data_IF_980399022325
#
_entry.id   IF_980399022325
#
_cell.length_a   1.000
_cell.length_b   1.000
_cell.length_c   1.000
_cell.angle_alpha   90.00
_cell.angle_beta   90.00
_cell.angle_gamma   90.00
#
_symmetry.space_group_name_H-M   'P 1'
#
loop_
_entity.id
_entity.type
_entity.pdbx_description
1 polymer ?
#
# COMPACT_ATOMS: atom_id res chain seq x y z
N UNK A 1 8.06 28.05 -9.12
CA UNK A 1 7.04 27.59 -10.30
C UNK A 1 5.66 27.40 -9.94
N UNK A 2 4.80 27.05 -10.81
CA UNK A 2 3.66 26.61 -11.05
C UNK A 2 3.11 24.95 -11.62
N UNK A 3 2.65 24.10 -10.85
CA UNK A 3 2.58 22.83 -11.29
C UNK A 3 1.10 22.36 -11.15
N UNK A 4 0.74 22.20 -12.45
CA UNK A 4 -0.90 22.06 -12.16
C UNK A 4 -0.91 20.41 -11.62
N UNK A 5 -1.89 20.50 -10.52
CA UNK A 5 -2.26 18.94 -9.88
C UNK A 5 -3.13 18.52 -10.28
N UNK A 6 -3.70 17.29 -11.29
CA UNK A 6 -5.19 16.30 -11.32
C UNK A 6 -4.89 15.37 -10.65
N UNK A 7 -6.19 14.91 -10.34
CA UNK A 7 -6.77 13.81 -9.68
C UNK A 7 -8.19 13.79 -9.43
N UNK A 8 -8.95 13.06 -9.76
CA UNK A 8 -10.40 12.84 -9.42
C UNK A 8 -10.86 13.47 -8.08
N UNK A 9 -12.28 14.34 -7.85
CA UNK A 9 -12.35 14.82 -6.60
C UNK A 9 -12.40 13.76 -5.85
N UNK A 10 -13.09 12.55 -5.86
CA UNK A 10 -13.45 11.41 -5.30
C UNK A 10 -11.71 10.99 -4.19
N UNK A 11 -10.23 11.57 -5.19
CA UNK A 11 -9.85 11.38 -4.42
C UNK A 11 -9.02 12.21 -3.61
N UNK A 12 -9.62 13.14 -3.80
CA UNK A 12 -9.22 14.78 -2.88
C UNK A 12 -10.34 14.66 -1.50
N UNK A 13 -11.22 13.77 -1.55
CA UNK A 13 -11.53 13.86 -0.68
C UNK A 13 -11.96 12.06 0.21
N UNK A 14 -11.25 11.51 -0.69
CA UNK A 14 -11.64 10.24 -0.03
C UNK A 14 -10.11 9.88 0.59
N UNK A 15 -10.27 8.87 1.68
CA UNK A 15 -9.02 8.38 2.60
C UNK A 15 -8.52 7.16 1.85
N UNK A 16 -8.52 7.08 0.38
CA UNK A 16 -7.78 6.07 -0.16
C UNK A 16 -6.19 6.03 -0.20
N UNK A 17 -5.46 5.58 -1.26
CA UNK A 17 -4.29 5.24 -1.43
C UNK A 17 -3.92 6.78 -2.02
N UNK A 18 -4.51 6.87 -3.54
CA UNK A 18 -4.26 8.19 -4.23
C UNK A 18 -4.65 9.43 -3.36
N UNK A 19 -5.34 9.47 -2.51
CA UNK A 19 -5.66 10.93 -1.79
C UNK A 19 -4.56 11.31 -0.81
N UNK A 20 -4.24 10.17 -0.23
CA UNK A 20 -2.93 10.13 0.61
C UNK A 20 -2.50 10.55 0.15
N UNK A 21 -1.58 9.73 -0.96
CA UNK A 21 -0.41 10.10 -1.91
C UNK A 21 -0.69 11.52 -2.23
N UNK A 22 -1.31 12.00 -2.93
CA UNK A 22 -1.51 13.11 -3.82
C UNK A 22 -1.40 14.49 -2.85
N UNK A 23 -1.96 14.24 -1.52
CA UNK A 23 -2.19 15.31 -0.27
C UNK A 23 -0.66 15.46 -0.04
N UNK A 24 0.44 14.46 0.18
CA UNK A 24 1.68 14.19 0.56
C UNK A 24 2.89 15.06 -0.11
N UNK A 25 2.26 14.80 -1.81
CA UNK A 25 3.19 15.27 -2.97
C UNK A 25 2.67 16.88 -3.40
N UNK A 26 1.47 17.33 -3.14
CA UNK A 26 1.49 18.47 -3.27
C UNK A 26 1.64 18.92 -1.95
N UNK A 27 2.17 19.00 -0.67
CA UNK A 27 2.42 19.52 0.16
C UNK A 27 4.43 19.33 0.36
N UNK A 28 4.78 18.51 -0.09
CA UNK A 28 6.25 18.57 -0.25
C UNK A 28 6.44 19.22 -1.40
N UNK A 29 5.67 19.63 -2.69
CA UNK A 29 5.91 20.45 -3.47
C UNK A 29 5.84 21.86 -3.41
N UNK A 30 4.46 22.35 -2.14
CA UNK A 30 4.82 23.86 -1.62
C UNK A 30 5.97 24.04 -0.63
N UNK A 31 6.14 23.19 0.02
CA UNK A 31 7.57 23.35 0.49
C UNK A 31 8.58 23.32 -0.21
N UNK A 32 8.40 23.15 -0.70
CA UNK A 32 10.15 23.28 -1.81
C UNK A 32 9.85 24.54 -2.55
N UNK A 33 8.76 25.40 -2.20
CA UNK A 33 8.56 26.76 -2.41
C UNK A 33 7.88 26.82 -3.89
N UNK A 34 7.47 25.61 -4.58
CA UNK A 34 6.19 25.93 -5.85
C UNK A 34 4.73 25.99 -5.34
N UNK A 35 4.20 26.25 -6.71
CA UNK A 35 3.00 27.16 -6.25
C UNK A 35 1.99 25.38 -6.96
N UNK A 36 0.55 25.03 -5.98
CA UNK A 36 0.22 23.55 -6.90
C UNK A 36 -0.82 24.11 -6.92
N UNK A 37 -1.35 24.71 -7.96
CA UNK A 37 -2.96 24.85 -8.22
C UNK A 37 -3.73 23.60 -8.94
N UNK A 38 -5.37 23.27 -8.63
CA UNK A 38 -5.67 22.27 -9.25
C UNK A 38 -6.50 22.32 -10.38
N UNK A 39 -5.71 21.46 -11.63
CA UNK A 39 -6.57 21.67 -12.99
C UNK A 39 -6.16 22.83 -13.56
N UNK A 40 -5.03 23.59 -12.85
CA UNK A 40 -4.93 25.08 -13.91
C UNK A 40 -4.04 24.77 -14.61
N UNK A 41 -5.00 25.44 -16.19
CA UNK A 41 -4.64 25.58 -17.58
C UNK A 41 -3.61 26.50 -18.13
N UNK A 42 -2.93 27.09 -16.87
CA UNK A 42 -2.06 28.09 -17.49
C UNK A 42 -0.62 27.86 -16.84
N UNK A 43 -0.49 26.44 -15.77
CA UNK A 43 0.61 26.48 -15.48
C UNK A 43 1.52 25.60 -16.31
N UNK A 44 2.51 25.82 -16.21
CA UNK A 44 3.71 24.41 -17.66
C UNK A 44 3.85 23.59 -17.43
N UNK A 45 3.37 22.91 -16.24
CA UNK A 45 3.67 21.30 -16.25
C UNK A 45 1.85 20.88 -15.56
N UNK A 46 1.78 20.03 -15.79
CA UNK A 46 0.83 19.38 -15.35
C UNK A 46 0.97 18.03 -14.80
N UNK A 47 0.74 17.98 -13.32
CA UNK A 47 1.01 16.22 -12.94
C UNK A 47 -0.50 15.75 -12.87
N UNK A 48 -0.83 14.49 -13.42
CA UNK A 48 -2.09 13.66 -13.85
C UNK A 48 -1.69 12.94 -12.47
N UNK A 49 -2.45 12.82 -11.42
CA UNK A 49 -2.14 11.27 -10.31
C UNK A 49 -3.21 10.76 -10.54
N UNK A 50 -3.94 9.72 -11.03
CA UNK A 50 -4.61 9.16 -11.21
C UNK A 50 -4.45 7.38 -12.22
N UNK A 51 -5.85 6.82 -11.91
CA UNK A 51 -5.49 5.99 -13.61
C UNK A 51 -5.86 6.63 -14.42
N UNK A 52 -4.70 6.20 -15.61
CA UNK A 52 -4.69 6.84 -17.06
C UNK A 52 -5.64 7.44 -17.37
N UNK A 53 -6.75 6.36 -17.93
CA UNK A 53 -8.33 6.68 -18.38
C UNK A 53 -8.55 8.07 -17.63
N UNK A 54 -8.59 8.63 -16.24
CA UNK A 54 -9.03 9.91 -15.63
C UNK A 54 -7.92 10.83 -16.20
N UNK A 55 -7.22 10.84 -16.81
CA UNK A 55 -5.98 11.81 -17.18
C UNK A 55 -7.03 13.53 -18.27
N UNK A 56 -6.40 14.39 -16.94
CA UNK A 56 -6.78 15.52 -18.04
C UNK A 56 -5.48 16.38 -18.52
N UNK A 57 -5.55 15.94 -20.17
CA UNK A 57 -4.38 16.02 -20.87
C UNK A 57 -4.82 17.98 -21.60
N UNK A 58 -3.84 18.48 -21.80
CA UNK A 58 -3.92 19.39 -22.48
C UNK A 58 -2.46 20.63 -23.20
N UNK A 59 -2.77 20.11 -24.19
CA UNK A 59 -1.83 20.24 -25.53
C UNK A 59 -0.50 21.68 -25.27
N UNK A 60 -1.00 22.27 -24.49
CA UNK A 60 -0.21 23.88 -24.08
C UNK A 60 0.91 22.99 -22.97
N UNK A 61 0.49 21.94 -22.50
CA UNK A 61 1.16 21.78 -20.65
C UNK A 61 2.25 20.95 -21.06
N UNK A 62 2.97 20.79 -20.37
CA UNK A 62 4.17 19.52 -20.14
C UNK A 62 3.59 18.74 -19.44
N UNK A 63 2.79 17.13 -19.54
CA UNK A 63 1.99 16.34 -19.33
C UNK A 63 3.25 15.14 -18.24
N UNK A 64 2.65 14.98 -17.26
CA UNK A 64 3.42 13.86 -15.89
C UNK A 64 2.09 13.63 -16.02
N UNK A 65 1.89 11.77 -16.26
CA UNK A 65 1.10 10.86 -16.14
C UNK A 65 1.94 10.41 -15.09
N UNK A 66 1.10 9.51 -13.97
CA UNK A 66 1.60 9.05 -12.83
C UNK A 66 0.78 8.39 -12.17
N UNK A 67 0.42 7.05 -11.89
CA UNK A 67 -0.14 5.89 -11.54
C UNK A 67 0.45 4.57 -11.22
N UNK A 68 0.16 3.62 -10.00
CA UNK A 68 0.79 2.45 -9.31
C UNK A 68 -0.50 1.57 -10.54
N UNK A 69 0.08 0.32 -10.44
CA UNK A 69 -0.90 -0.57 -11.21
C UNK A 69 -0.88 -1.99 -9.74
N UNK A 70 -1.13 -2.79 -9.81
CA UNK A 70 -1.14 -4.30 -9.10
C UNK A 70 -1.24 -5.91 -9.62
N UNK A 71 -1.07 -5.62 -11.30
CA UNK A 71 -1.08 -6.86 -11.79
C UNK A 71 -0.11 -6.83 -13.17
N UNK A 72 0.32 -8.06 -14.05
CA UNK A 72 1.01 -7.95 -15.03
C UNK A 72 0.60 -7.17 -16.75
N UNK A 73 -0.69 -7.39 -16.37
CA UNK A 73 -1.72 -6.45 -18.05
C UNK A 73 -2.07 -5.34 -17.69
N UNK A 74 -1.70 -4.29 -18.70
CA UNK A 74 -2.09 -3.25 -18.04
C UNK A 74 -3.65 -2.58 -19.22
N UNK A 75 -4.79 -2.43 -18.48
CA UNK A 75 -5.93 -2.16 -18.91
C UNK A 75 -5.44 -1.58 -20.45
N UNK A 76 -6.25 -1.96 -21.63
CA UNK A 76 -6.13 -1.40 -23.04
C UNK A 76 -6.57 0.02 -22.64
N UNK A 77 -7.45 0.69 -22.15
CA UNK A 77 -8.13 1.97 -22.17
C UNK A 77 -6.89 2.64 -21.62
N UNK A 78 -6.33 2.25 -20.87
CA UNK A 78 -4.98 3.40 -20.46
C UNK A 78 -4.02 3.72 -21.73
N UNK A 79 -3.77 3.19 -22.52
CA UNK A 79 -2.76 2.79 -23.67
C UNK A 79 -2.34 4.34 -24.62
N UNK A 80 -3.64 4.73 -24.68
CA UNK A 80 -3.70 6.18 -25.39
C UNK A 80 -3.03 7.43 -24.65
N UNK A 81 -3.66 7.58 -23.38
CA UNK A 81 -3.31 8.50 -22.41
C UNK A 81 -2.17 8.35 -21.63
N UNK A 82 -1.39 7.26 -21.71
CA UNK A 82 -0.17 7.37 -21.31
C UNK A 82 0.74 7.86 -22.72
N UNK A 83 0.78 7.46 -23.59
CA UNK A 83 1.22 7.69 -24.83
C UNK A 83 1.16 9.02 -25.13
N UNK A 84 -0.01 9.97 -24.75
CA UNK A 84 -0.27 11.30 -24.57
C UNK A 84 1.00 11.88 -23.45
N UNK A 85 1.46 11.80 -22.44
CA UNK A 85 2.08 12.38 -21.46
C UNK A 85 3.64 12.70 -22.13
N UNK A 86 4.49 13.60 -21.52
CA UNK A 86 5.77 13.69 -22.04
C UNK A 86 6.69 12.74 -21.09
N UNK A 87 6.12 12.61 -20.04
CA UNK A 87 6.38 11.28 -19.26
C UNK A 87 5.42 10.87 -18.46
N UNK A 88 5.95 9.63 -18.08
CA UNK A 88 5.41 8.44 -17.23
C UNK A 88 5.72 8.32 -16.17
N UNK A 89 5.13 8.13 -15.16
CA UNK A 89 6.08 8.19 -13.54
C UNK A 89 5.22 6.78 -13.05
N UNK A 90 5.47 6.19 -12.47
CA UNK A 90 4.95 5.29 -11.77
C UNK A 90 5.72 4.76 -10.18
N UNK A 91 5.19 4.30 -8.82
CA UNK A 91 5.54 3.88 -7.62
C UNK A 91 6.87 2.63 -7.56
N UNK A 92 6.53 1.91 -8.63
CA UNK A 92 7.77 0.85 -8.49
C UNK A 92 8.65 0.41 -8.72
N UNK A 93 9.74 0.08 -8.87
CA UNK A 93 11.10 -0.68 -10.38
C UNK A 93 9.83 -1.91 -10.57
N UNK A 94 9.11 -2.89 -9.83
CA UNK A 94 7.98 -3.71 -10.12
C UNK A 94 7.13 -2.92 -11.24
N UNK A 95 6.18 -1.74 -10.84
CA UNK A 95 5.25 -1.28 -11.90
C UNK A 95 5.97 -0.97 -12.94
N UNK A 96 7.01 -0.20 -12.98
CA UNK A 96 7.77 0.16 -14.10
C UNK A 96 8.07 -1.11 -14.69
N UNK A 97 8.68 -1.75 -14.67
CA UNK A 97 9.00 -3.09 -15.38
C UNK A 97 7.21 -3.54 -15.95
N UNK A 98 6.07 -3.86 -15.36
CA UNK A 98 5.56 -4.09 -15.81
C UNK A 98 5.21 -3.18 -16.91
N UNK A 99 4.80 -1.53 -16.56
CA UNK A 99 4.65 -0.82 -17.63
C UNK A 99 5.40 -1.54 -19.15
N UNK A 100 6.93 -1.59 -18.78
CA UNK A 100 7.82 -1.39 -19.80
C UNK A 100 7.10 -2.95 -20.80
N UNK A 101 7.08 -4.31 -19.95
CA UNK A 101 6.36 -5.22 -20.80
C UNK A 101 5.12 -5.05 -21.17
N UNK A 102 4.89 -3.91 -21.14
CA UNK A 102 3.22 -3.79 -21.62
C UNK A 102 3.41 -2.56 -23.02
N UNK A 103 4.43 -2.38 -23.90
CA UNK A 103 5.12 -1.68 -24.49
C UNK A 103 5.49 0.00 -24.12
N UNK A 104 5.51 0.53 -22.88
CA UNK A 104 5.39 1.57 -22.54
C UNK A 104 7.26 1.50 -22.05
N UNK A 105 8.27 2.46 -22.74
CA UNK A 105 9.50 2.73 -22.40
C UNK A 105 9.87 4.15 -21.64
N UNK A 106 10.67 4.38 -21.00
CA UNK A 106 11.21 5.64 -20.02
C UNK A 106 10.47 5.37 -19.02
N UNK A 107 9.85 4.91 -18.18
CA UNK A 107 9.34 4.80 -17.20
C UNK A 107 9.93 5.41 -15.66
N UNK A 108 9.29 6.53 -15.30
CA UNK A 108 10.36 7.14 -14.11
C UNK A 108 9.46 6.30 -12.63
N UNK A 109 10.15 5.92 -12.07
CA UNK A 109 9.69 5.46 -10.11
C UNK A 109 10.39 6.54 -9.81
N UNK A 110 8.80 7.43 -9.27
CA UNK A 110 8.42 8.25 -7.98
C UNK A 110 7.93 7.03 -7.06
N UNK A 111 8.47 6.68 -5.50
CA UNK A 111 8.05 6.16 -4.56
C UNK A 111 7.65 6.58 -4.04
N UNK A 112 6.26 6.66 -3.52
CA UNK A 112 5.25 6.85 -2.13
C UNK A 112 6.17 7.39 -0.83
N UNK A 113 6.02 8.06 -0.40
CA UNK A 113 6.71 8.25 1.15
C UNK A 113 6.37 7.94 2.43
N UNK A 114 6.76 8.30 3.32
CA UNK A 114 6.14 7.86 5.00
C UNK A 114 6.18 9.45 5.58
N UNK A 115 4.84 9.51 6.13
CA UNK A 115 4.62 11.02 7.50
C UNK A 115 5.53 10.50 8.51
N UNK A 116 6.14 11.55 8.97
CA UNK A 116 6.64 11.88 9.97
C UNK A 116 5.98 11.24 11.64
N UNK A 117 4.63 11.31 11.32
CA UNK A 117 3.63 11.09 12.11
C UNK A 117 3.81 9.49 12.66
N UNK A 118 4.09 8.92 11.86
CA UNK A 118 4.07 7.39 11.69
C UNK A 118 5.74 6.70 12.46
N UNK A 119 5.51 7.45 13.92
CA UNK A 119 7.05 7.35 14.86
C UNK A 119 6.94 5.69 15.55
N UNK A 120 8.31 5.41 15.42
CA UNK A 120 8.70 4.39 15.76
C UNK A 120 8.18 3.85 17.22
N UNK A 121 7.65 2.94 17.65
CA UNK A 121 7.51 2.13 18.73
C UNK A 121 8.43 0.78 19.04
N UNK A 122 9.15 1.29 20.26
CA UNK A 122 9.50 -0.04 20.62
C UNK A 122 7.85 -1.72 21.24
N UNK A 123 8.46 -2.44 20.83
CA UNK A 123 7.48 -3.40 21.25
C UNK A 123 8.24 -4.53 21.76
N UNK A 124 7.70 -4.58 23.45
CA UNK A 124 8.44 -5.27 24.21
C UNK A 124 7.95 -6.83 24.19
N UNK A 125 8.55 -7.53 24.78
CA UNK A 125 8.75 -9.52 25.00
C UNK A 125 6.90 -9.76 25.65
N UNK A 126 6.32 -10.03 24.90
CA UNK A 126 4.68 -10.42 25.69
C UNK A 126 4.45 -12.03 25.54
N UNK A 127 4.11 -12.88 26.46
CA UNK A 127 3.29 -13.81 26.72
C UNK A 127 2.48 -13.93 24.81
N UNK A 128 1.74 -12.62 24.81
CA UNK A 128 0.55 -13.11 23.70
C UNK A 128 0.54 -12.32 22.70
N UNK A 129 0.95 -11.86 21.69
CA UNK A 129 0.37 -11.19 20.03
C UNK A 129 -0.98 -10.62 20.19
N UNK A 130 -0.88 -9.35 19.58
CA UNK A 130 -1.54 -8.43 18.80
C UNK A 130 -1.36 -8.79 17.55
N UNK A 131 -1.96 -9.22 16.34
CA UNK A 131 -1.93 -9.44 15.12
C UNK A 131 -3.19 -8.33 14.10
N UNK A 132 -2.87 -7.77 13.72
CA UNK A 132 -2.89 -6.51 12.89
C UNK A 132 -3.29 -7.36 11.21
N UNK A 133 -4.36 -6.91 10.59
CA UNK A 133 -4.87 -6.70 8.98
C UNK A 133 -5.23 -5.51 8.83
N UNK A 134 -5.02 -4.81 7.66
CA UNK A 134 -5.71 -3.65 7.03
C UNK A 134 -6.10 -4.13 5.96
N UNK A 135 -6.94 -3.86 5.56
CA UNK A 135 -7.35 -3.75 3.71
C UNK A 135 -8.74 -3.78 3.68
N UNK A 136 -9.38 -3.42 2.30
CA UNK A 136 -10.88 -3.17 1.75
C UNK A 136 -11.13 -4.99 1.97
N UNK A 137 -12.16 -5.70 2.11
CA UNK A 137 -12.35 -6.89 1.99
C UNK A 137 -12.34 -7.31 0.28
N UNK A 138 -11.69 -7.27 -0.41
CA UNK A 138 -10.95 -7.62 -1.99
C UNK A 138 -10.60 -8.72 -1.42
N UNK A 139 -10.76 -9.93 -2.58
CA UNK A 139 -9.68 -11.45 -2.26
C UNK A 139 -8.48 -10.60 -2.63
N UNK A 140 -7.94 -9.69 -3.24
CA UNK A 140 -6.56 -9.71 -3.82
C UNK A 140 -5.97 -9.45 -1.99
N UNK A 141 -6.29 -8.64 -1.44
CA UNK A 141 -5.76 -8.58 -0.07
C UNK A 141 -5.15 -9.57 0.44
N UNK A 142 -6.15 -10.49 0.50
CA UNK A 142 -5.87 -11.88 1.14
C UNK A 142 -6.31 -11.92 2.73
N UNK A 143 -7.29 -11.07 3.42
CA UNK A 143 -8.12 -11.34 4.13
C UNK A 143 -8.47 -12.49 4.93
N UNK A 144 -8.80 -13.31 3.77
CA UNK A 144 -9.35 -14.73 4.41
C UNK A 144 -8.20 -15.33 4.30
N UNK A 145 -7.19 -15.41 3.90
CA UNK A 145 -6.15 -15.90 4.47
C UNK A 145 -5.24 -16.03 5.46
N UNK A 146 -5.43 -14.43 6.18
CA UNK A 146 -4.94 -14.38 7.25
C UNK A 146 -5.78 -15.13 8.53
N UNK A 147 -7.46 -14.63 8.07
CA UNK A 147 -8.11 -15.29 9.21
C UNK A 147 -8.28 -16.85 9.68
N UNK A 148 -8.11 -17.42 8.37
CA UNK A 148 -7.82 -18.88 8.39
C UNK A 148 -6.62 -19.61 9.11
N UNK A 149 -5.19 -18.24 8.49
CA UNK A 149 -3.87 -19.09 9.44
C UNK A 149 -4.22 -18.70 10.99
N UNK A 150 -4.12 -17.65 11.24
CA UNK A 150 -5.05 -17.10 12.50
C UNK A 150 -5.87 -18.30 13.10
N UNK A 151 -6.94 -18.38 12.69
CA UNK A 151 -7.53 -19.30 13.23
C UNK A 151 -7.51 -20.74 13.63
N UNK A 152 -6.50 -21.27 12.66
CA UNK A 152 -5.25 -22.29 13.00
C UNK A 152 -5.04 -22.31 13.92
N UNK A 153 -4.01 -21.36 13.70
CA UNK A 153 -3.02 -21.32 14.91
C UNK A 153 -2.75 -21.00 16.29
N UNK A 154 -4.38 -19.80 16.21
CA UNK A 154 -4.48 -18.94 17.68
C UNK A 154 -6.29 -18.73 17.96
N UNK A 155 -6.38 -19.48 17.42
CA UNK A 155 -8.12 -19.82 16.99
C UNK A 155 -8.60 -19.76 18.86
N UNK A 156 -9.17 -19.04 19.10
CA UNK A 156 -9.98 -18.99 20.78
C UNK A 156 -8.67 -19.12 22.07
N UNK A 157 -7.77 -19.36 21.34
CA UNK A 157 -6.43 -19.08 22.34
C UNK A 157 -6.59 -17.79 23.37
N UNK A 158 -6.53 -18.18 25.00
CA UNK A 158 -6.36 -16.75 25.28
C UNK A 158 -5.05 -15.99 25.14
N UNK A 159 -5.52 -14.63 25.32
CA UNK A 159 -4.59 -13.35 24.69
C UNK A 159 -3.24 -13.31 23.54
N UNK A 160 -4.21 -14.25 22.37
CA UNK A 160 -4.14 -13.78 21.25
C UNK A 160 -5.30 -12.92 20.49
N UNK A 161 -4.96 -11.96 19.90
CA UNK A 161 -6.18 -11.78 19.33
C UNK A 161 -5.46 -11.13 17.58
N UNK A 162 -6.53 -11.18 16.70
CA UNK A 162 -6.62 -10.64 15.28
C UNK A 162 -7.63 -9.76 14.99
N UNK A 163 -6.88 -8.72 14.93
CA UNK A 163 -8.24 -7.14 14.57
C UNK A 163 -7.88 -7.29 12.74
N UNK A 164 -9.03 -7.29 12.07
CA UNK A 164 -9.14 -6.86 10.72
C UNK A 164 -9.77 -5.13 10.77
N UNK A 165 -9.01 -4.49 10.21
CA UNK A 165 -9.43 -2.60 9.82
C UNK A 165 -9.85 -2.95 8.48
N UNK A 166 -11.09 -2.79 8.04
CA UNK A 166 -11.95 -2.15 6.94
C UNK A 166 -11.90 -0.79 7.14
N UNK A 167 -12.02 -0.43 5.52
CA UNK A 167 -12.29 0.77 5.30
C UNK A 167 -13.53 1.08 5.26
N UNK A 168 -14.81 0.98 5.13
CA UNK A 168 -16.07 1.72 5.54
C UNK A 168 -17.13 0.61 5.83
N UNK A 169 -18.43 1.33 5.92
CA UNK A 169 -19.88 0.18 6.34
C UNK A 169 -20.37 -0.23 5.00
N UNK A 170 -20.05 0.14 3.63
CA UNK A 170 -20.14 -0.44 2.61
C UNK A 170 -19.44 -1.90 2.70
N UNK A 171 -18.00 -1.28 3.00
CA UNK A 171 -17.20 -2.99 2.67
C UNK A 171 -17.43 -3.56 3.85
N UNK A 172 -17.76 -3.06 4.99
CA UNK A 172 -18.19 -4.37 6.14
C UNK A 172 -19.05 -4.91 6.30
N UNK A 173 -20.16 -4.59 4.88
CA UNK A 173 -21.90 -5.44 4.69
C UNK A 173 -21.08 -6.50 3.86
N UNK A 174 -19.98 -6.29 2.98
CA UNK A 174 -19.00 -7.25 2.08
C UNK A 174 -18.71 -8.08 3.22
N UNK A 175 -17.69 -7.75 4.16
CA UNK A 175 -16.73 -8.24 5.07
C UNK A 175 -17.87 -9.23 6.07
N UNK A 176 -18.66 -8.58 6.60
CA UNK A 176 -19.92 -9.33 7.15
C UNK A 176 -20.44 -10.30 6.17
N UNK A 177 -20.59 -10.42 5.63
CA UNK A 177 -21.27 -11.16 4.63
C UNK A 177 -20.28 -12.63 4.28
N UNK A 178 -18.72 -12.07 4.26
CA UNK A 178 -17.61 -12.69 3.81
C UNK A 178 -16.98 -13.29 4.89
N UNK A 179 -17.06 -13.04 6.76
CA UNK A 179 -16.82 -13.74 7.51
C UNK A 179 -17.98 -14.17 7.84
N UNK A 180 -19.36 -13.98 7.92
CA UNK A 180 -20.51 -14.75 8.19
C UNK A 180 -20.43 -15.90 7.14
N UNK A 181 -20.41 -15.40 5.58
CA UNK A 181 -20.35 -17.01 4.60
C UNK A 181 -19.08 -17.84 4.62
N UNK A 182 -18.38 -17.57 4.91
CA UNK A 182 -16.82 -18.33 4.22
C UNK A 182 -16.27 -18.39 5.11
N UNK A 183 -16.21 -17.96 6.97
CA UNK A 183 -16.36 -18.82 8.13
C UNK A 183 -17.61 -19.61 8.30
N UNK A 184 -18.26 -19.58 7.03
CA UNK A 184 -19.43 -21.24 7.18
C UNK A 184 -18.76 -22.28 6.55
N UNK A 185 -17.84 -22.12 5.67
CA UNK A 185 -17.18 -23.11 5.14
C UNK A 185 -16.52 -24.01 5.91
N UNK A 186 -15.78 -23.19 7.25
CA UNK A 186 -15.31 -24.45 8.23
C UNK A 186 -16.75 -24.80 9.19
N UNK A 187 -16.41 -25.68 9.79
CA UNK A 187 -17.52 -26.07 11.05
C UNK A 187 -17.63 -25.52 11.75
N UNK A 188 -18.75 -23.95 11.80
CA UNK A 188 -19.15 -23.42 12.99
C UNK A 188 -18.17 -22.84 14.00
N UNK A 189 -16.57 -22.62 13.63
CA UNK A 189 -15.87 -21.50 14.41
C UNK A 189 -16.23 -20.60 14.62
N UNK A 190 -16.61 -19.35 15.37
CA UNK A 190 -16.62 -18.51 15.76
C UNK A 190 -15.89 -17.80 16.67
N UNK A 191 -14.14 -17.28 15.95
CA UNK A 191 -13.20 -17.08 16.53
C UNK A 191 -13.65 -15.93 17.56
N UNK A 192 -13.53 -16.24 18.98
CA UNK A 192 -14.13 -14.78 19.87
C UNK A 192 -12.73 -14.01 19.78
N UNK A 193 -11.62 -14.21 19.37
CA UNK A 193 -10.37 -13.18 19.19
C UNK A 193 -9.55 -13.01 17.83
N UNK A 194 -11.09 -12.62 17.04
CA UNK A 194 -11.18 -12.36 16.05
C UNK A 194 -11.77 -11.10 15.80
N UNK A 195 -11.57 -10.16 15.74
CA UNK A 195 -12.31 -8.82 15.68
C UNK A 195 -12.38 -7.54 14.63
N UNK A 196 -13.48 -7.36 13.75
CA UNK A 196 -14.02 -6.62 12.92
C UNK A 196 -13.96 -5.05 13.05
N UNK A 197 -12.76 -4.34 12.79
CA UNK A 197 -12.72 -2.49 12.88
C UNK A 197 -13.45 -2.09 11.70
N UNK A 198 -14.23 -1.48 11.78
CA UNK A 198 -15.08 -0.69 10.51
C UNK A 198 -15.05 0.74 10.70
N UNK A 199 -14.62 1.16 11.92
CA UNK A 199 -14.74 2.66 12.12
C UNK A 199 -13.90 3.56 11.10
N UNK A 200 -14.14 4.86 11.05
CA UNK A 200 -13.46 5.96 9.82
C UNK A 200 -12.40 6.55 11.07
N UNK A 201 -11.59 6.18 11.14
CA UNK A 201 -9.65 6.54 11.79
C UNK A 201 -9.37 7.70 10.77
N UNK A 202 -9.18 8.97 11.74
CA UNK A 202 -8.11 10.26 10.90
C UNK A 202 -6.76 9.35 11.12
N UNK A 203 -5.70 9.81 10.31
CA UNK A 203 -4.46 9.59 10.38
C UNK A 203 -3.94 9.01 11.78
N UNK A 204 -4.23 10.12 13.39
CA UNK A 204 -3.48 9.80 14.06
C UNK A 204 -3.85 8.41 15.15
N UNK A 205 -5.30 8.39 14.77
CA UNK A 205 -5.84 7.16 15.25
C UNK A 205 -5.44 5.76 14.43
N UNK A 206 -5.12 6.05 13.29
CA UNK A 206 -4.24 4.75 12.49
C UNK A 206 -3.11 4.25 12.89
N UNK A 207 -2.26 5.44 13.04
CA UNK A 207 -1.44 5.71 14.10
C UNK A 207 -1.19 4.91 14.72
N UNK A 208 -2.09 5.04 15.93
CA UNK A 208 -2.61 4.53 17.05
C UNK A 208 -2.81 3.07 16.53
N UNK A 209 -3.01 2.77 15.46
CA UNK A 209 -4.00 1.34 15.95
C UNK A 209 -3.24 0.64 15.35
N UNK A 210 -1.29 1.09 14.41
CA UNK A 210 -0.25 0.36 14.79
C UNK A 210 0.04 -0.23 15.95
N UNK A 211 0.10 1.33 16.73
CA UNK A 211 1.26 1.24 17.81
C UNK A 211 0.41 -0.32 19.21
N UNK A 212 -1.02 0.09 18.93
CA UNK A 212 -1.94 -0.90 19.80
C UNK A 212 -1.52 -2.45 19.59
N UNK A 213 -1.09 -2.69 18.05
CA UNK A 213 -0.77 -4.26 17.80
C UNK A 213 0.93 -4.28 17.63
N UNK A 214 0.93 -5.64 17.81
CA UNK A 214 2.16 -6.60 17.88
C UNK A 214 2.75 -6.70 16.30
N UNK A 215 2.17 -7.23 15.30
CA UNK A 215 2.45 -7.84 14.19
C UNK A 215 1.37 -7.28 12.85
N UNK A 216 2.10 -7.39 11.88
CA UNK A 216 1.05 -7.15 11.05
C UNK A 216 1.01 -8.29 10.02
N UNK A 217 0.06 -8.49 9.52
CA UNK A 217 0.03 -9.74 8.22
C UNK A 217 -0.75 -9.05 6.89
N UNK A 218 0.20 -8.95 6.20
CA UNK A 218 -0.33 -8.86 4.81
C UNK A 218 -0.50 -9.11 3.17
N UNK A 219 -0.83 -10.55 3.33
CA UNK A 219 -0.43 -11.13 1.96
C UNK A 219 -1.65 -11.16 1.00
N UNK A 220 -0.79 -9.77 0.32
CA UNK A 220 -1.72 -9.01 -0.70
C UNK A 220 -1.23 -9.63 -2.50
N UNK A 221 -2.00 -9.72 -3.04
CA UNK A 221 -1.99 -10.55 -4.09
C UNK A 221 -1.11 -9.65 -4.93
N UNK A 222 -1.18 -8.35 -5.15
CA UNK A 222 -0.24 -7.54 -5.81
C UNK A 222 -0.62 -5.93 -5.20
N UNK A 223 0.27 -5.20 -5.13
CA UNK A 223 0.33 -3.88 -4.73
C UNK A 223 0.64 -2.63 -6.01
N UNK A 224 0.16 -1.58 -5.87
CA UNK A 224 1.01 -0.14 -6.93
C UNK A 224 2.19 0.23 -6.14
N UNK A 225 1.88 0.01 -4.78
CA UNK A 225 2.76 0.34 -3.97
C UNK A 225 2.91 0.02 -2.62
N UNK A 226 1.74 -0.24 -1.98
CA UNK A 226 1.46 -1.05 -0.59
C UNK A 226 1.77 0.24 0.13
N UNK A 227 0.83 1.10 1.05
CA UNK A 227 0.97 1.88 1.89
C UNK A 227 1.65 1.30 3.29
N UNK A 228 0.28 0.28 3.80
CA UNK A 228 0.06 -0.30 4.99
C UNK A 228 1.36 -1.09 5.82
N UNK A 229 2.49 -1.84 4.55
CA UNK A 229 3.06 -2.79 4.82
C UNK A 229 4.33 -1.36 5.24
N UNK A 230 4.16 -0.35 4.79
CA UNK A 230 5.58 0.74 4.56
C UNK A 230 5.16 1.28 5.91
N UNK A 231 4.24 1.66 6.49
CA UNK A 231 3.36 2.25 7.35
C UNK A 231 3.47 1.60 8.76
N UNK A 232 3.72 0.13 8.71
CA UNK A 232 4.00 -0.68 9.83
C UNK A 232 5.42 -0.43 10.00
N UNK A 233 6.23 -1.15 8.84
CA UNK A 233 7.85 -0.85 9.12
C UNK A 233 8.30 0.69 9.81
N UNK A 234 8.00 1.73 9.11
CA UNK A 234 7.99 2.59 9.77
C UNK A 234 7.69 3.08 11.44
N UNK A 235 6.83 2.36 11.76
CA UNK A 235 6.30 2.23 13.20
C UNK A 235 7.34 1.15 13.89
N UNK A 236 8.13 0.16 13.49
CA UNK A 236 8.66 -0.47 13.44
C UNK A 236 8.54 -1.75 14.57
N UNK A 237 6.88 -2.01 12.98
CA UNK A 237 6.31 -3.30 13.15
C UNK A 237 7.04 -4.51 12.62
N UNK A 238 6.96 -5.56 13.34
CA UNK A 238 7.24 -6.99 12.62
C UNK A 238 6.62 -6.89 11.76
N UNK A 239 6.69 -7.45 10.15
CA UNK A 239 5.68 -7.28 9.48
C UNK A 239 5.40 -8.29 8.57
N UNK A 240 4.72 -9.39 8.41
CA UNK A 240 4.38 -10.44 7.29
C UNK A 240 3.99 -10.04 6.29
N UNK A 241 4.34 -10.08 4.83
CA UNK A 241 3.75 -9.80 3.92
C UNK A 241 4.83 -10.06 2.46
N UNK A 242 3.79 -10.62 1.38
CA UNK A 242 4.28 -10.83 0.28
C UNK A 242 5.23 -9.30 -0.22
N UNK A 243 6.04 -9.72 -1.48
CA UNK A 243 7.27 -8.46 -1.18
C UNK A 243 7.72 -8.17 -2.65
N UNK A 244 7.26 -8.79 -3.86
CA UNK A 244 7.75 -8.90 -4.94
C UNK A 244 7.51 -7.84 -5.55
N UNK A 245 6.01 -7.32 -5.32
CA UNK A 245 5.63 -5.90 -5.99
C UNK A 245 6.20 -4.72 -5.04
N UNK A 246 6.78 -4.64 -3.64
CA UNK A 246 7.13 -3.85 -2.91
C UNK A 246 8.41 -3.31 -3.35
N UNK A 247 8.52 -1.64 -3.67
CA UNK A 247 9.72 -1.05 -3.69
C UNK A 247 10.59 -0.75 -2.32
N UNK A 248 9.93 -0.95 -1.57
CA UNK A 248 10.66 -1.11 0.31
C UNK A 248 10.66 -2.69 0.45
N UNK A 249 10.92 -3.50 -0.67
CA UNK A 249 10.99 -5.21 -0.31
C UNK A 249 12.26 -5.77 0.96
N UNK A 250 13.20 -5.01 0.68
CA UNK A 250 14.22 -5.39 1.44
C UNK A 250 14.21 -4.53 3.08
N UNK A 251 13.20 -3.47 3.67
CA UNK A 251 12.84 -3.86 4.56
C UNK A 251 11.80 -4.75 5.67
N UNK A 252 10.91 -5.77 4.28
CA UNK A 252 10.48 -6.64 5.30
C UNK A 252 11.28 -7.68 5.35
N UNK A 253 12.73 -7.56 5.42
CA UNK A 253 13.47 -8.73 5.68
C UNK A 253 13.25 -10.16 5.94
N UNK A 254 13.25 -10.60 7.29
CA UNK A 254 13.28 -12.07 7.30
C UNK A 254 11.87 -12.66 7.58
N UNK A 255 10.63 -11.88 7.32
CA UNK A 255 9.32 -12.08 7.67
C UNK A 255 8.84 -11.90 5.80
N UNK A 256 9.38 -12.10 4.65
CA UNK A 256 9.29 -12.07 3.39
C UNK A 256 8.11 -13.11 3.29
N UNK A 257 6.75 -13.33 3.18
CA UNK A 257 6.30 -14.31 2.96
C UNK A 257 6.12 -14.86 1.28
N UNK A 258 6.35 -15.70 0.89
CA UNK A 258 6.81 -16.35 -0.39
C UNK A 258 5.17 -16.12 -1.22
N UNK A 259 5.80 -15.90 -2.46
CA UNK A 259 4.54 -16.01 -3.40
C UNK A 259 4.69 -16.43 -4.70
N UNK A 260 3.86 -17.01 -5.50
CA UNK A 260 3.80 -17.88 -6.96
C UNK A 260 2.85 -16.79 -8.01
N UNK A 261 4.01 -16.19 -8.78
CA UNK A 261 3.16 -15.97 -9.93
C UNK A 261 1.91 -16.83 -10.74
N UNK A 262 0.90 -16.73 -10.40
CA UNK A 262 -0.29 -17.12 -11.24
C UNK A 262 -1.25 -16.32 -12.01
N UNK A 263 -2.24 -16.74 -12.71
CA UNK A 263 -3.03 -16.18 -13.47
C UNK A 263 -4.38 -15.43 -12.78
N UNK A 264 -4.17 -14.12 -13.09
CA UNK A 264 -5.12 -13.77 -12.16
C UNK A 264 -6.75 -14.04 -11.96
N UNK A 265 -7.20 -14.28 -10.78
CA UNK A 265 -8.79 -14.51 -10.98
C UNK A 265 -9.73 -13.62 -10.96
N UNK A 266 -9.07 -12.53 -11.31
CA UNK A 266 -9.93 -10.98 -11.28
C UNK A 266 -9.81 -10.38 -12.65
N UNK A 267 -9.73 -11.33 -13.74
CA UNK A 267 -9.03 -10.53 -14.77
C UNK A 267 -9.84 -9.89 -15.53
N UNK A 268 -11.00 -9.42 -15.17
CA UNK A 268 -11.96 -7.93 -15.22
C UNK A 268 -11.75 -6.90 -14.60
N UNK A 269 -10.88 -7.09 -13.64
CA UNK A 269 -9.76 -6.08 -12.74
C UNK A 269 -9.00 -5.69 -13.04
N UNK A 270 -8.14 -6.93 -12.94
CA UNK A 270 -6.77 -7.26 -12.87
C UNK A 270 -5.97 -8.35 -13.90
N UNK A 271 -6.41 -8.38 -15.05
CA UNK A 271 -5.75 -8.68 -16.02
C UNK A 271 -4.27 -9.25 -16.01
N UNK A 272 -4.25 -10.24 -16.34
CA UNK A 272 -2.76 -11.21 -16.43
C UNK A 272 -2.39 -11.81 -15.00
N UNK A 273 -1.14 -11.74 -14.46
CA UNK A 273 -1.04 -12.30 -13.51
C UNK A 273 -0.71 -11.16 -12.16
N UNK A 274 -0.80 -12.37 -11.01
CA UNK A 274 -0.90 -11.54 -9.60
C UNK A 274 0.18 -12.39 -8.59
N UNK A 275 0.59 -12.37 -7.34
CA UNK A 275 1.46 -12.77 -6.96
C UNK A 275 0.31 -14.02 -6.01
N UNK A 276 0.14 -15.33 -6.18
CA UNK A 276 -0.82 -15.65 -4.73
C UNK A 276 0.15 -16.26 -3.35
N UNK A 277 0.07 -16.11 -2.40
CA UNK A 277 0.87 -15.70 -1.18
C UNK A 277 0.66 -17.59 -0.70
N UNK A 278 1.89 -18.33 -0.84
CA UNK A 278 2.16 -19.09 -0.22
C UNK A 278 1.81 -19.56 1.64
N UNK A 279 0.34 -19.80 1.94
CA UNK A 279 0.19 -20.21 2.53
C UNK A 279 0.48 -21.39 3.86
N UNK A 280 1.33 -22.45 3.94
CA UNK A 280 1.80 -23.33 4.11
C UNK A 280 3.07 -21.75 4.89
N UNK A 281 3.61 -21.23 4.03
CA UNK A 281 4.90 -20.67 4.67
C UNK A 281 4.12 -19.49 5.75
N UNK A 282 3.41 -18.93 5.61
CA UNK A 282 2.29 -17.69 5.90
C UNK A 282 2.47 -18.64 7.51
N UNK A 283 2.13 -19.63 7.32
CA UNK A 283 1.55 -20.51 8.85
C UNK A 283 3.10 -20.88 9.39
N UNK A 284 3.85 -20.88 8.77
CA UNK A 284 5.71 -21.08 9.46
C UNK A 284 6.05 -19.96 10.03
N UNK A 285 5.68 -18.52 9.32
CA UNK A 285 6.06 -17.25 9.34
C UNK A 285 5.52 -16.79 10.82
N UNK A 286 4.48 -16.93 10.86
CA UNK A 286 3.20 -16.79 12.12
C UNK A 286 3.70 -17.53 13.60
N UNK A 287 4.62 -18.79 13.33
CA UNK A 287 4.42 -19.50 14.46
C UNK A 287 6.07 -19.37 14.94
N UNK A 288 6.64 -18.64 13.85
CA UNK A 288 8.50 -18.51 14.35
C UNK A 288 8.33 -16.94 14.71
N UNK A 289 7.09 -16.00 14.56
CA UNK A 289 7.32 -14.79 14.68
C UNK A 289 6.88 -15.35 16.41
N UNK A 290 5.66 -15.82 16.64
CA UNK A 290 5.28 -16.23 18.26
C UNK A 290 6.46 -16.60 19.05
N UNK A 291 7.14 -17.13 18.47
CA UNK A 291 8.36 -18.38 19.26
C UNK A 291 9.77 -16.74 19.79
N UNK A 292 10.15 -15.90 18.29
CA UNK A 292 11.36 -15.47 18.78
C UNK A 292 10.87 -13.99 18.43
N UNK A 293 9.38 -13.34 18.90
CA UNK A 293 9.21 -12.26 18.77
C UNK A 293 9.88 -11.06 19.13
N UNK A 294 10.78 -11.38 20.14
CA UNK A 294 11.96 -9.98 21.08
C UNK A 294 12.64 -9.52 19.89
N UNK A 295 12.98 -10.99 18.80
CA UNK A 295 14.42 -10.54 18.19
C UNK A 295 13.74 -9.72 17.21
N UNK A 296 12.37 -10.61 16.44
CA UNK A 296 11.66 -9.26 15.26
C UNK A 296 11.71 -8.06 15.68
N UNK A 297 11.00 -7.77 17.18
CA UNK A 297 10.84 -6.60 17.48
C UNK A 297 12.09 -5.52 17.45
N UNK A 298 13.00 -5.96 18.03
CA UNK A 298 14.33 -5.45 17.85
C UNK A 298 14.73 -5.26 16.54
N UNK A 299 14.63 -5.93 15.64
CA UNK A 299 15.32 -5.98 14.04
C UNK A 299 14.19 -4.64 13.95
N UNK A 300 12.72 -5.00 13.58
CA UNK A 300 12.47 -3.90 13.19
C UNK A 300 12.31 -2.68 13.44
N UNK A 301 12.27 -2.23 14.50
CA UNK A 301 12.73 -0.50 15.58
C UNK A 301 13.89 -0.21 14.95
N UNK A 302 15.09 -1.41 14.42
CA UNK A 302 16.42 -0.96 14.24
C UNK A 302 16.25 -0.28 13.14
N UNK A 303 15.24 -1.10 11.98
CA UNK A 303 15.21 -0.29 10.45
C UNK A 303 14.17 0.89 10.52
N UNK A 304 13.57 0.97 11.53
CA UNK A 304 12.58 2.11 11.19
C UNK A 304 13.05 3.70 10.93
N UNK A 305 14.41 3.99 11.68
CA UNK A 305 14.62 5.11 11.17
C UNK A 305 15.25 5.56 9.54
N UNK A 306 16.02 3.96 9.12
CA UNK A 306 16.36 4.10 8.39
C UNK A 306 15.11 4.11 6.76
N UNK A 307 14.05 3.70 7.40
CA UNK A 307 12.75 3.76 6.71
C UNK A 307 12.38 5.30 6.42
N UNK A 308 12.02 6.25 7.47
CA UNK A 308 12.03 7.53 7.64
C UNK A 308 12.96 8.80 6.77
N UNK A 309 14.32 8.05 6.91
CA UNK A 309 15.23 8.80 5.88
C UNK A 309 15.35 7.96 4.50
N UNK A 310 14.84 7.15 3.84
CA UNK A 310 14.74 6.85 2.29
C UNK A 310 13.44 7.03 2.26
N UNK A 311 12.71 6.99 2.67
CA UNK A 311 11.01 7.37 2.05
C UNK A 311 10.36 8.40 2.92
N UNK A 312 11.14 9.33 2.92
CA UNK A 312 11.14 10.86 3.28
C UNK A 312 10.07 11.81 1.72
N UNK A 313 8.98 12.08 2.14
CA UNK A 313 8.44 12.57 0.99
C UNK A 313 8.61 13.66 0.35
N UNK A 314 9.46 15.10 1.40
CA UNK A 314 10.23 16.02 0.22
C UNK A 314 11.34 15.73 -0.29
N UNK A 315 12.41 14.55 0.54
CA UNK A 315 13.33 13.77 -0.61
C UNK A 315 12.82 13.09 -1.90
N UNK A 316 11.99 12.53 -1.59
CA UNK A 316 11.40 11.89 -2.80
C UNK A 316 11.01 13.09 -3.70
N UNK A 317 10.04 13.88 -3.54
CA UNK A 317 9.64 14.61 -4.44
C UNK A 317 10.85 15.54 -4.64
N UNK A 318 11.42 16.08 -4.00
CA UNK A 318 12.69 16.86 -4.81
C UNK A 318 13.68 16.02 -5.65
N UNK A 319 13.58 14.88 -5.51
CA UNK A 319 14.19 14.79 -6.20
C UNK A 319 13.59 13.75 -7.71
N UNK A 320 12.28 13.12 -7.36
CA UNK A 320 11.54 12.98 -8.63
C UNK A 320 10.95 14.31 -9.65
N UNK A 321 11.30 15.60 -9.30
CA UNK A 321 10.96 16.91 -10.09
C UNK A 321 12.08 17.85 -10.20
N UNK A 322 13.47 17.52 -9.32
CA UNK A 322 14.48 18.07 -9.44
C UNK A 322 15.20 18.22 -11.37
N UNK A 323 14.93 17.19 -12.71
CA UNK A 323 14.70 18.01 -13.62
C UNK A 323 13.58 18.89 -14.47
N UNK A 324 12.44 18.63 -13.48
CA UNK A 324 11.49 19.34 -14.60
C UNK A 324 11.43 21.01 -13.93
N UNK A 325 12.10 20.88 -12.36
CA UNK A 325 12.58 22.33 -11.72
C UNK A 325 14.01 23.22 -12.65
N UNK A 326 14.56 22.18 -12.89
CA UNK A 326 15.75 22.54 -14.25
C UNK A 326 15.00 22.97 -15.66
N UNK A 327 14.63 22.51 -15.87
CA UNK A 327 13.57 22.51 -17.46
C UNK A 327 12.76 23.41 -17.31
N UNK A 328 12.17 24.26 -16.32
CA UNK A 328 11.32 25.03 -15.99
C UNK A 328 11.30 26.23 -15.02
N UNK A 329 12.45 26.57 -14.63
CA UNK A 329 12.98 27.51 -14.17
C UNK A 329 13.28 29.11 -15.07
#
# INVERSE_FOLDING_TARGET
>A
MNISFSTPVVNIKGENGYGYAGRNIVNSLNSLGHFVPFQDPKSPVQLNFSQPDLFKLHRKQYQIGYTPWESTIIPQRWHDNIRHCDEFWTTSDWCANVFDSNGFGNIKVFPHGIDPMWTPKKREQKETLKFLHIGEPSPRKGGQLVVDTFGYLFGNKPGYSLTIKAFNHSTARVFNNYIDKNIIGLPHQIYNNVFLNTSVLNDQELVRLYHNHDVLIYPSYGEGFGFIPLQALATGMPTISTYDWAQYKNYIGPLKLKSELVDSPWDYMHEGKVYEPDYQHLLELMRDIDLNFKAYSSYYYAQSTKIHEEYNWLRLTNNAFDHIFKKFS
#
